data_IF_125553441979
#
_entry.id   IF_125553441979
#
_cell.length_a   1.000
_cell.length_b   1.000
_cell.length_c   1.000
_cell.angle_alpha   90.00
_cell.angle_beta   90.00
_cell.angle_gamma   90.00
#
_symmetry.space_group_name_H-M   'P 1'
#
loop_
_entity.id
_entity.type
_entity.pdbx_description
1 polymer ?
#
# COMPACT_ATOMS: atom_id res chain seq x y z
N UNK A 1 1.20 -10.06 27.78
CA UNK A 1 0.87 -9.64 26.60
C UNK A 1 0.58 -8.09 26.85
N UNK A 2 1.70 -7.37 26.53
CA UNK A 2 1.41 -6.15 26.58
C UNK A 2 1.07 -6.38 24.62
N UNK A 3 -0.67 -5.43 24.31
CA UNK A 3 -0.84 -5.08 23.15
C UNK A 3 -0.47 -4.21 23.06
N UNK A 4 -0.03 -3.82 21.94
CA UNK A 4 0.22 -2.05 21.41
C UNK A 4 -0.87 -1.66 20.49
N UNK A 5 -1.98 -0.74 21.53
CA UNK A 5 -2.71 -0.54 20.81
C UNK A 5 -2.23 0.94 19.98
N UNK A 6 -2.89 0.26 18.40
CA UNK A 6 -2.42 1.42 17.37
C UNK A 6 -3.75 2.41 17.44
N UNK A 7 -3.63 4.08 17.32
CA UNK A 7 -4.15 5.33 17.20
C UNK A 7 -4.21 5.17 15.75
N UNK A 8 -5.12 4.74 15.31
CA UNK A 8 -5.37 5.40 13.63
C UNK A 8 -6.26 6.18 14.13
N UNK A 9 -6.15 8.03 13.60
CA UNK A 9 -6.66 9.03 13.21
C UNK A 9 -7.05 8.69 11.35
N UNK A 10 -8.45 8.34 11.35
CA UNK A 10 -8.64 8.43 10.15
C UNK A 10 -9.54 9.35 9.39
N UNK A 11 -9.35 10.51 9.08
CA UNK A 11 -9.84 11.54 8.62
C UNK A 11 -10.35 11.23 7.49
N UNK A 12 -12.20 11.15 7.56
CA UNK A 12 -13.03 11.02 6.58
C UNK A 12 -13.16 12.07 6.10
N UNK A 13 -12.69 12.29 4.58
CA UNK A 13 -12.68 13.72 3.99
C UNK A 13 -13.67 13.90 3.70
N UNK A 14 -14.76 15.00 5.12
CA UNK A 14 -16.16 16.03 4.63
C UNK A 14 -15.61 17.13 3.56
N UNK A 15 -16.17 16.47 2.91
CA UNK A 15 -16.47 18.16 2.01
C UNK A 15 -16.48 19.52 2.90
N UNK A 16 -15.40 20.23 2.38
CA UNK A 16 -15.59 21.89 3.46
C UNK A 16 -16.68 22.65 2.83
N UNK A 17 -17.71 22.49 3.49
CA UNK A 17 -18.84 23.29 3.53
C UNK A 17 -18.65 24.65 4.81
N UNK A 18 -18.15 25.78 4.98
CA UNK A 18 -17.48 26.56 5.53
C UNK A 18 -17.85 26.23 7.35
N UNK A 19 -17.63 25.32 8.19
CA UNK A 19 -17.84 25.35 9.91
C UNK A 19 -16.42 26.27 10.70
N UNK A 20 -17.75 26.75 11.57
CA UNK A 20 -16.72 27.42 12.83
C UNK A 20 -15.96 26.29 13.53
N UNK A 21 -15.10 27.11 14.45
CA UNK A 21 -14.02 26.75 15.56
C UNK A 21 -14.96 25.83 16.72
N UNK A 22 -15.41 25.15 16.07
CA UNK A 22 -16.04 23.83 17.13
C UNK A 22 -15.18 22.47 16.74
N UNK A 23 -14.65 22.52 18.19
CA UNK A 23 -13.83 21.45 18.22
C UNK A 23 -14.29 20.15 17.86
N UNK A 24 -14.43 19.59 16.74
CA UNK A 24 -15.23 18.08 16.54
C UNK A 24 -14.05 16.80 16.68
N UNK A 25 -14.67 16.96 18.10
CA UNK A 25 -14.33 15.02 18.72
C UNK A 25 -14.35 13.93 17.53
N UNK A 26 -12.68 14.32 16.19
CA UNK A 26 -12.90 13.21 15.26
C UNK A 26 -13.08 11.67 16.02
N UNK A 27 -13.49 11.07 15.43
CA UNK A 27 -14.20 9.65 15.71
C UNK A 27 -12.69 9.19 15.59
N UNK A 28 -11.87 8.63 16.49
CA UNK A 28 -10.90 7.70 16.89
C UNK A 28 -11.24 6.58 17.26
N UNK A 29 -10.47 5.54 15.74
CA UNK A 29 -10.79 4.41 15.28
C UNK A 29 -9.60 3.72 15.88
N UNK A 30 -9.57 3.19 17.32
CA UNK A 30 -8.62 2.03 17.15
C UNK A 30 -8.65 0.60 16.89
N UNK A 31 -7.27 0.25 16.33
CA UNK A 31 -7.40 -1.43 15.99
C UNK A 31 -6.62 -2.29 16.21
N UNK A 32 -6.45 -3.58 16.82
CA UNK A 32 -5.18 -3.88 16.90
C UNK A 32 -4.75 -4.79 15.06
N UNK A 33 -3.03 -4.60 15.60
CA UNK A 33 -2.14 -4.01 14.47
C UNK A 33 -2.64 -5.76 13.62
N UNK A 34 -2.54 -6.79 14.45
CA UNK A 34 -3.32 -8.15 13.65
C UNK A 34 -4.15 -8.16 12.57
N UNK A 35 -5.20 -7.24 13.20
CA UNK A 35 -6.38 -7.35 12.60
C UNK A 35 -5.93 -6.44 11.71
N UNK A 36 -5.57 -5.06 11.62
CA UNK A 36 -5.08 -4.48 10.58
C UNK A 36 -4.23 -5.00 9.26
N UNK A 37 -3.15 -5.92 9.48
CA UNK A 37 -2.72 -6.68 8.75
C UNK A 37 -3.67 -7.44 7.92
N UNK A 38 -4.54 -8.11 8.75
CA UNK A 38 -5.64 -8.54 7.76
C UNK A 38 -6.45 -8.04 6.70
N UNK A 39 -6.42 -6.88 6.51
CA UNK A 39 -6.62 -5.39 5.50
C UNK A 39 -5.79 -5.88 4.36
N UNK A 40 -4.13 -6.20 4.15
CA UNK A 40 -3.59 -5.53 3.43
C UNK A 40 -4.07 -5.82 2.19
N UNK A 41 -4.70 -6.69 1.87
CA UNK A 41 -5.16 -7.10 0.30
C UNK A 41 -6.43 -5.83 -0.41
N UNK A 42 -7.14 -5.00 1.04
CA UNK A 42 -8.31 -3.94 0.62
C UNK A 42 -7.68 -3.25 -0.43
N UNK A 43 -6.69 -2.65 -0.31
CA UNK A 43 -6.48 -1.73 -1.83
C UNK A 43 -6.65 -2.37 -2.78
N UNK A 44 -5.87 -3.95 -2.69
CA UNK A 44 -6.00 -4.62 -4.48
C UNK A 44 -7.38 -4.36 -4.62
N UNK A 45 -8.70 -5.06 -3.69
CA UNK A 45 -9.61 -5.23 -4.50
C UNK A 45 -9.82 -3.53 -4.51
N UNK A 46 -9.95 -2.97 -4.18
CA UNK A 46 -10.57 -1.27 -4.25
C UNK A 46 -9.71 -0.29 -5.85
N UNK A 47 -8.76 -0.65 -6.03
CA UNK A 47 -8.09 -0.59 -7.02
C UNK A 47 -8.14 -1.66 -8.56
N UNK A 48 -9.29 -2.59 -8.33
CA UNK A 48 -9.68 -3.48 -9.53
C UNK A 48 -11.04 -3.14 -9.60
N UNK A 49 -11.73 -2.74 -8.54
CA UNK A 49 -12.93 -1.85 -8.89
C UNK A 49 -12.97 -0.69 -9.27
N UNK A 50 -11.90 0.23 -8.76
CA UNK A 50 -11.65 1.50 -9.27
C UNK A 50 -11.55 1.52 -10.70
N UNK A 51 -10.72 0.75 -11.09
CA UNK A 51 -10.51 0.55 -12.74
C UNK A 51 -11.87 -0.01 -13.50
N UNK A 52 -12.60 -1.10 -13.00
CA UNK A 52 -13.66 -1.23 -13.69
C UNK A 52 -14.55 0.14 -13.91
N UNK A 53 -14.55 0.66 -12.78
CA UNK A 53 -15.75 1.57 -12.54
C UNK A 53 -15.32 2.79 -13.56
N UNK A 54 -13.95 3.11 -13.66
CA UNK A 54 -13.29 3.95 -14.39
C UNK A 54 -14.17 3.99 -16.32
N UNK A 55 -13.45 2.62 -16.64
CA UNK A 55 -13.53 1.49 -17.73
C UNK A 55 -15.35 1.81 -18.23
N UNK A 56 -16.29 1.92 -17.05
CA UNK A 56 -17.47 1.86 -17.33
C UNK A 56 -17.49 3.32 -17.52
N UNK A 57 -16.90 4.38 -17.36
CA UNK A 57 -17.29 6.22 -16.92
C UNK A 57 -18.01 6.08 -15.79
N UNK A 58 -17.98 4.96 -14.59
CA UNK A 58 -18.65 5.51 -13.56
C UNK A 58 -17.80 6.25 -12.31
N UNK A 59 -18.16 7.57 -13.04
CA UNK A 59 -16.28 8.15 -12.21
C UNK A 59 -16.74 8.63 -11.05
N UNK A 60 -17.93 8.72 -10.79
CA UNK A 60 -18.44 9.79 -9.22
C UNK A 60 -17.88 8.03 -8.25
N UNK A 61 -17.94 7.00 -8.75
CA UNK A 61 -17.86 5.83 -8.10
C UNK A 61 -16.44 5.52 -7.76
N UNK A 62 -16.00 5.85 -9.04
CA UNK A 62 -14.02 5.85 -9.25
C UNK A 62 -13.41 6.24 -8.41
N UNK A 63 -14.12 7.74 -7.99
CA UNK A 63 -13.31 9.14 -7.63
C UNK A 63 -13.84 8.67 -5.53
N UNK A 64 -14.83 8.02 -5.43
CA UNK A 64 -15.16 8.02 -4.02
C UNK A 64 -14.14 6.74 -3.78
N UNK A 65 -14.13 5.91 -4.15
CA UNK A 65 -13.05 4.65 -4.09
C UNK A 65 -11.59 4.78 -4.07
N UNK A 66 -11.02 5.72 -5.04
CA UNK A 66 -10.16 6.41 -5.16
C UNK A 66 -9.56 7.51 -3.84
N UNK A 67 -10.30 8.24 -3.25
CA UNK A 67 -10.28 9.17 -2.17
C UNK A 67 -9.90 8.22 -1.46
N UNK A 68 -10.90 7.34 -0.60
CA UNK A 68 -10.53 6.04 0.05
C UNK A 68 -9.48 5.62 0.30
N UNK A 69 -9.13 5.24 -1.17
CA UNK A 69 -7.23 4.52 -1.00
C UNK A 69 -6.08 5.54 -0.87
N UNK A 70 -6.63 7.17 -0.85
CA UNK A 70 -5.80 8.05 -0.68
C UNK A 70 -5.55 7.71 0.62
N UNK A 71 -6.82 7.96 1.71
CA UNK A 71 -6.72 7.86 3.02
C UNK A 71 -5.95 6.61 3.35
N UNK A 72 -6.01 5.24 2.79
CA UNK A 72 -5.37 4.23 3.18
C UNK A 72 -3.95 4.42 3.35
N UNK A 73 -3.61 5.03 2.32
CA UNK A 73 -2.24 5.31 2.04
C UNK A 73 -1.43 6.55 2.72
N UNK A 74 -2.32 6.85 3.46
CA UNK A 74 -1.96 8.17 3.95
C UNK A 74 -2.05 7.58 5.91
N UNK A 75 -2.52 6.56 6.11
CA UNK A 75 -2.41 5.56 7.07
C UNK A 75 -1.40 5.06 7.00
N UNK A 76 -0.69 4.24 6.26
CA UNK A 76 0.03 3.30 5.87
C UNK A 76 1.78 4.42 6.00
N UNK A 77 1.48 5.28 5.74
CA UNK A 77 2.31 6.61 5.47
C UNK A 77 3.01 7.16 7.09
N UNK A 78 1.87 6.87 7.76
CA UNK A 78 2.39 6.90 9.24
C UNK A 78 2.80 6.08 9.74
N UNK A 79 2.84 5.05 9.30
CA UNK A 79 3.35 3.60 10.17
C UNK A 79 5.17 3.81 9.56
N UNK A 80 5.25 4.18 8.23
CA UNK A 80 6.37 3.44 7.78
C UNK A 80 7.43 4.40 8.31
N UNK A 81 8.73 4.00 7.75
CA UNK A 81 9.96 4.44 7.56
C UNK A 81 10.34 6.09 6.86
N UNK A 82 10.58 7.16 7.21
CA UNK A 82 10.72 8.50 6.68
C UNK A 82 10.51 8.20 5.02
N UNK A 83 11.36 7.67 4.74
CA UNK A 83 11.55 7.71 3.11
C UNK A 83 11.08 7.06 2.70
N UNK A 84 9.87 5.92 3.40
CA UNK A 84 9.11 5.01 2.60
C UNK A 84 7.29 6.09 2.88
N UNK A 85 7.16 6.97 4.07
CA UNK A 85 6.29 7.65 4.44
C UNK A 85 6.06 8.60 3.08
N UNK A 86 7.33 9.62 3.28
CA UNK A 86 7.19 10.58 2.11
C UNK A 86 6.55 10.29 0.88
N UNK A 87 6.76 9.19 0.51
CA UNK A 87 6.29 8.70 -1.09
C UNK A 87 5.35 8.35 -1.15
N UNK A 88 4.59 7.50 -0.04
CA UNK A 88 3.45 7.09 0.26
C UNK A 88 2.62 8.10 0.36
N UNK A 89 3.00 9.54 1.14
CA UNK A 89 2.04 10.76 1.39
C UNK A 89 2.00 10.92 -0.75
N UNK A 90 2.69 11.32 -1.15
CA UNK A 90 3.31 11.48 -2.59
C UNK A 90 2.46 10.88 -3.47
N UNK A 91 2.23 9.52 -3.66
CA UNK A 91 1.33 9.00 -4.39
C UNK A 91 -0.52 8.93 -3.42
N UNK A 92 -0.56 8.83 -2.24
CA UNK A 92 -1.92 9.20 -1.64
C UNK A 92 -2.62 11.09 -2.25
N UNK A 93 -1.43 11.90 -1.97
CA UNK A 93 -2.10 13.15 -2.64
C UNK A 93 -2.32 13.20 -3.91
N UNK A 94 -1.78 12.53 -5.04
CA UNK A 94 -1.83 12.15 -6.52
C UNK A 94 -3.19 11.25 -6.67
N UNK A 95 -3.02 10.39 -5.66
CA UNK A 95 -4.79 9.80 -5.87
C UNK A 95 -5.75 10.70 -5.83
N UNK A 96 -5.97 11.35 -4.67
CA UNK A 96 -7.12 12.62 -4.24
C UNK A 96 -6.93 13.39 -5.49
N UNK A 97 -5.92 13.87 -5.79
CA UNK A 97 -6.03 14.73 -6.99
C UNK A 97 -6.87 13.68 -8.16
N UNK A 98 -6.34 13.19 -8.40
CA UNK A 98 -7.17 11.95 -9.63
C UNK A 98 -8.65 11.71 -9.38
N UNK A 99 -8.61 11.55 -8.00
CA UNK A 99 -10.13 11.27 -7.55
C UNK A 99 -11.69 12.63 -7.85
N UNK A 100 -10.85 13.70 -7.36
CA UNK A 100 -11.39 14.89 -8.54
C UNK A 100 -11.84 15.57 -9.31
N UNK A 101 -10.33 14.82 -10.39
CA UNK A 101 -10.19 15.03 -12.02
C UNK A 101 -10.68 14.29 -12.27
N UNK A 102 -11.54 12.67 -12.24
CA UNK A 102 -10.98 11.56 -12.73
C UNK A 102 -12.23 11.53 -14.51
N UNK A 103 -12.57 12.02 -14.33
CA UNK A 103 -13.58 12.49 -15.67
C UNK A 103 -13.07 13.37 -16.57
N UNK A 104 -11.89 13.92 -16.64
CA UNK A 104 -11.04 14.75 -17.00
C UNK A 104 -10.45 14.14 -18.41
N UNK A 105 -10.32 14.23 -19.64
CA UNK A 105 -9.58 13.64 -20.68
C UNK A 105 -8.47 13.27 -20.61
N UNK A 106 -8.06 13.86 -19.68
CA UNK A 106 -6.30 14.15 -19.81
C UNK A 106 -6.01 12.53 -18.88
N UNK A 107 -6.91 12.16 -17.97
CA UNK A 107 -6.61 10.69 -17.20
C UNK A 107 -6.78 9.74 -18.21
N UNK A 108 -6.22 8.83 -17.94
CA UNK A 108 -5.84 7.33 -18.46
C UNK A 108 -5.85 6.35 -17.71
N UNK A 109 -6.54 5.02 -18.47
CA UNK A 109 -6.43 4.02 -17.80
C UNK A 109 -5.45 3.67 -17.41
N UNK A 110 -4.15 4.04 -17.97
CA UNK A 110 -2.47 3.52 -18.29
C UNK A 110 -1.74 4.30 -16.74
N UNK A 111 -2.49 5.27 -16.63
CA UNK A 111 -1.98 6.47 -15.15
C UNK A 111 -2.82 6.10 -14.30
N UNK A 112 -3.48 5.46 -13.96
CA UNK A 112 -4.29 4.87 -12.96
C UNK A 112 -3.26 3.07 -12.68
N UNK A 113 -3.46 2.81 -13.73
CA UNK A 113 -2.21 0.92 -13.96
C UNK A 113 -0.83 1.72 -13.00
N UNK A 114 -0.43 2.83 -13.52
CA UNK A 114 0.93 3.15 -13.23
C UNK A 114 0.98 3.45 -11.47
N UNK A 115 0.11 4.43 -11.45
CA UNK A 115 -0.44 4.96 -9.74
C UNK A 115 -0.63 3.64 -8.76
N UNK A 116 -1.49 2.95 -9.53
CA UNK A 116 -1.70 1.26 -8.79
C UNK A 116 -0.25 0.53 -8.56
N UNK A 117 0.18 0.50 -9.25
CA UNK A 117 1.75 -0.14 -9.63
C UNK A 117 2.40 0.33 -8.24
N UNK A 118 2.88 1.63 -8.56
CA UNK A 118 3.56 2.36 -7.62
C UNK A 118 2.99 2.13 -6.10
N UNK A 119 1.84 2.38 -5.83
CA UNK A 119 1.16 2.11 -4.65
C UNK A 119 1.66 0.64 -3.88
N UNK A 120 1.42 -0.12 -4.82
CA UNK A 120 1.44 -1.99 -4.25
C UNK A 120 3.16 -1.68 -3.84
N UNK A 121 3.81 -1.67 -4.98
CA UNK A 121 5.48 -1.27 -4.61
C UNK A 121 6.15 -0.47 -3.55
N UNK A 122 5.25 0.65 -3.15
CA UNK A 122 5.51 1.03 -1.75
C UNK A 122 5.44 0.57 -0.25
N UNK A 123 3.48 -0.11 -0.57
CA UNK A 123 3.42 -0.82 0.47
C UNK A 123 4.17 -1.89 0.62
N UNK A 124 4.88 -2.39 -0.43
CA UNK A 124 5.69 -3.89 -0.29
C UNK A 124 6.64 -3.60 0.47
N UNK A 125 7.38 -2.20 -0.12
CA UNK A 125 8.71 -2.11 1.06
C UNK A 125 8.59 -2.09 2.38
N UNK A 126 7.02 -1.24 2.55
CA UNK A 126 6.55 -0.75 3.79
C UNK A 126 6.31 -1.97 4.79
N UNK A 127 5.65 -2.64 4.03
CA UNK A 127 5.80 -3.98 4.73
C UNK A 127 6.95 -4.98 4.96
N UNK A 128 7.77 -5.03 4.32
CA UNK A 128 9.24 -5.65 4.22
C UNK A 128 10.15 -5.31 5.25
N UNK A 129 9.93 -3.83 5.61
CA UNK A 129 10.52 -3.41 6.33
C UNK A 129 9.92 -3.33 8.04
N UNK A 130 8.24 -3.57 8.12
CA UNK A 130 7.80 -4.11 9.33
C UNK A 130 8.08 -5.51 9.70
N UNK A 131 8.03 -6.10 8.75
CA UNK A 131 8.72 -8.12 8.90
C UNK A 131 9.93 -7.92 9.77
N UNK A 132 10.72 -7.40 9.12
CA UNK A 132 12.35 -7.28 9.67
C UNK A 132 12.09 -6.43 11.34
N UNK A 133 11.89 -5.68 11.15
CA UNK A 133 11.33 -4.97 12.74
C UNK A 133 11.08 -5.67 13.63
N UNK A 134 9.87 -6.66 13.23
CA UNK A 134 8.65 -7.46 13.86
C UNK A 134 9.31 -8.75 14.42
N UNK A 135 10.66 -9.43 13.30
CA UNK A 135 11.03 -10.44 13.90
C UNK A 135 12.88 -9.87 14.50
N UNK A 136 13.13 -8.81 14.29
CA UNK A 136 14.32 -8.25 15.04
C UNK A 136 13.71 -8.16 16.92
N UNK A 137 12.54 -7.73 16.87
CA UNK A 137 12.09 -7.83 17.72
C UNK A 137 11.55 -9.07 19.15
N UNK A 138 11.40 -9.93 17.98
CA UNK A 138 10.84 -11.40 18.45
C UNK A 138 9.37 -11.70 18.03
N UNK A 139 8.99 -11.27 16.91
CA UNK A 139 7.53 -10.92 17.63
C UNK A 139 7.86 -11.62 15.83
N UNK A 140 7.59 -13.04 15.69
CA UNK A 140 7.82 -13.97 14.19
C UNK A 140 6.49 -14.02 13.68
N UNK A 141 5.30 -14.42 14.62
CA UNK A 141 4.13 -14.35 13.61
C UNK A 141 4.05 -13.28 13.25
N UNK A 142 4.04 -11.82 13.67
CA UNK A 142 3.76 -10.32 13.09
C UNK A 142 4.65 -10.86 11.81
N UNK A 143 6.04 -10.88 12.36
CA UNK A 143 6.76 -10.46 11.02
C UNK A 143 6.29 -11.84 9.61
N UNK A 144 6.10 -12.42 9.71
CA UNK A 144 4.82 -13.88 8.76
C UNK A 144 3.96 -13.30 8.25
N UNK A 145 3.17 -12.78 9.65
CA UNK A 145 1.79 -11.57 8.70
C UNK A 145 1.85 -10.52 7.50
N UNK A 146 3.40 -9.80 7.74
CA UNK A 146 3.83 -8.78 6.99
C UNK A 146 4.83 -9.61 6.15
N UNK A 147 5.53 -10.26 5.92
CA UNK A 147 5.62 -11.08 4.88
C UNK A 147 4.62 -11.33 3.78
N UNK A 148 3.58 -12.00 4.24
CA UNK A 148 2.16 -12.33 3.66
C UNK A 148 1.47 -11.05 2.99
N UNK A 149 1.35 -10.14 3.24
CA UNK A 149 1.21 -8.79 2.82
C UNK A 149 2.60 -8.25 1.37
N UNK A 150 3.84 -8.24 2.56
CA UNK A 150 4.83 -8.04 1.05
C UNK A 150 4.87 -8.61 -0.16
N UNK A 151 4.39 -10.25 0.13
CA UNK A 151 4.38 -11.07 -1.04
C UNK A 151 3.11 -10.20 -2.16
N UNK A 152 1.92 -10.11 -1.67
CA UNK A 152 0.76 -9.73 -2.14
C UNK A 152 0.81 -8.59 -2.55
N UNK A 153 1.34 -7.54 -1.81
CA UNK A 153 1.88 -6.23 -2.66
C UNK A 153 2.79 -6.57 -3.89
N UNK A 154 3.51 -6.99 -3.65
CA UNK A 154 4.83 -6.84 -4.78
C UNK A 154 4.28 -7.51 -5.58
N UNK A 155 3.11 -8.95 -5.78
CA UNK A 155 3.05 -9.75 -7.32
C UNK A 155 2.28 -8.45 -7.78
N UNK A 156 1.15 -7.74 -7.08
CA UNK A 156 0.24 -6.92 -7.38
C UNK A 156 0.81 -5.77 -8.33
N UNK A 157 2.07 -5.46 -7.56
CA UNK A 157 2.83 -4.15 -8.15
C UNK A 157 3.36 -4.74 -9.85
N UNK A 158 3.67 -5.87 -9.59
CA UNK A 158 4.12 -6.35 -10.75
C UNK A 158 3.33 -6.26 -12.60
N UNK A 159 1.87 -7.19 -11.35
CA UNK A 159 0.72 -7.35 -12.53
C UNK A 159 0.52 -5.99 -12.79
N UNK A 160 0.03 -4.72 -12.15
CA UNK A 160 -0.34 -3.06 -12.62
C UNK A 160 0.80 -2.48 -13.62
N UNK A 161 2.29 -3.22 -13.71
CA UNK A 161 2.97 -2.37 -14.57
C UNK A 161 3.32 -2.81 -15.43
N UNK A 162 2.05 -4.01 -15.92
CA UNK A 162 1.93 -4.38 -17.16
C UNK A 162 2.95 -5.36 -17.78
N UNK A 163 3.80 -5.75 -16.45
CA UNK A 163 4.91 -6.66 -16.64
C UNK A 163 4.76 -8.05 -16.38
N UNK A 164 5.03 -9.34 -17.14
CA UNK A 164 4.70 -10.73 -16.75
C UNK A 164 5.24 -10.92 -15.55
N UNK A 165 4.75 -11.77 -14.78
CA UNK A 165 5.69 -12.71 -13.56
C UNK A 165 6.45 -13.47 -14.26
N UNK A 166 7.87 -13.22 -14.47
CA UNK A 166 8.54 -14.70 -14.76
C UNK A 166 8.56 -14.89 -14.01
N UNK A 167 9.46 -16.59 -14.04
CA UNK A 167 10.05 -17.22 -13.20
C UNK A 167 11.13 -17.11 -11.67
N UNK A 168 11.67 -15.79 -11.99
CA UNK A 168 12.42 -15.85 -10.76
C UNK A 168 11.78 -14.76 -10.01
N UNK A 169 10.89 -14.10 -10.35
CA UNK A 169 9.95 -13.49 -9.70
C UNK A 169 8.92 -14.46 -9.02
N UNK A 170 8.36 -15.50 -9.63
CA UNK A 170 7.50 -16.67 -9.13
C UNK A 170 8.06 -17.26 -8.15
N UNK A 171 9.34 -17.41 -8.10
CA UNK A 171 10.09 -18.38 -7.18
C UNK A 171 10.61 -17.43 -5.81
N UNK A 172 10.66 -16.35 -5.96
CA UNK A 172 11.03 -15.22 -5.00
C UNK A 172 9.56 -14.92 -3.95
N UNK A 173 8.61 -14.92 -4.91
CA UNK A 173 7.26 -14.88 -4.10
C UNK A 173 6.63 -15.90 -3.37
N UNK A 174 7.20 -17.16 -3.55
CA UNK A 174 6.95 -18.67 -3.13
C UNK A 174 7.97 -18.75 -2.26
N UNK A 175 9.11 -18.32 -1.86
CA UNK A 175 10.37 -18.62 -1.74
C UNK A 175 10.17 -17.71 -0.40
N UNK A 176 9.31 -16.32 -0.44
CA UNK A 176 8.57 -15.27 0.79
C UNK A 176 7.38 -15.68 1.63
N UNK A 177 6.27 -16.83 0.75
CA UNK A 177 5.09 -17.49 1.23
C UNK A 177 5.78 -18.62 2.36
N UNK A 178 6.52 -18.89 1.92
CA UNK A 178 7.50 -20.44 2.42
C UNK A 178 7.57 -19.94 4.31
N UNK A 179 8.55 -18.45 3.87
CA UNK A 179 9.05 -18.13 5.05
C UNK A 179 8.44 -17.48 5.62
N UNK A 180 7.10 -16.83 5.42
CA UNK A 180 6.06 -16.24 6.39
C UNK A 180 5.14 -17.23 6.72
N UNK A 181 5.07 -18.35 6.48
CA UNK A 181 4.33 -19.28 7.28
C UNK A 181 5.11 -20.23 8.26
N UNK A 182 6.46 -20.59 7.62
CA UNK A 182 7.38 -20.94 8.98
C UNK A 182 7.32 -19.82 10.10
N UNK A 183 7.49 -18.50 9.85
CA UNK A 183 7.06 -17.25 10.69
C UNK A 183 5.85 -17.44 11.81
N UNK A 184 4.95 -18.01 11.41
CA UNK A 184 3.58 -17.80 11.90
C UNK A 184 3.52 -19.37 12.98
N UNK A 185 4.69 -20.59 12.52
CA UNK A 185 4.42 -21.61 12.78
C UNK A 185 5.32 -21.70 13.52
N UNK A 186 4.82 -21.68 15.53
CA UNK A 186 5.78 -22.19 16.80
C UNK A 186 6.60 -22.77 16.56
N UNK A 187 6.56 -23.74 16.43
CA UNK A 187 7.39 -24.90 15.92
C UNK A 187 8.74 -24.76 15.22
N UNK A 188 8.68 -24.41 13.93
CA UNK A 188 9.72 -23.93 13.35
C UNK A 188 10.32 -23.11 12.93
N UNK A 189 10.28 -21.99 14.20
CA UNK A 189 10.81 -20.60 14.17
C UNK A 189 12.37 -20.84 14.49
N UNK A 190 12.73 -22.00 15.41
CA UNK A 190 13.88 -22.35 16.39
C UNK A 190 15.10 -22.82 14.92
N UNK A 191 14.56 -23.18 14.16
CA UNK A 191 15.59 -24.26 13.07
C UNK A 191 15.09 -23.59 11.87
N UNK A 192 14.41 -22.86 11.30
CA UNK A 192 14.74 -22.51 10.00
C UNK A 192 14.86 -21.18 9.63
N UNK A 193 15.55 -20.04 9.96
CA UNK A 193 15.13 -18.61 9.20
C UNK A 193 16.18 -18.63 8.37
N UNK A 194 15.96 -18.19 6.99
CA UNK A 194 16.86 -17.68 6.01
C UNK A 194 17.04 -16.48 5.59
N UNK A 195 17.76 -15.38 5.33
CA UNK A 195 17.75 -13.73 5.06
C UNK A 195 17.53 -14.32 3.63
N UNK A 196 17.96 -14.98 2.84
CA UNK A 196 18.37 -15.54 1.12
C UNK A 196 16.67 -14.75 0.93
N UNK A 197 15.69 -15.63 0.97
CA UNK A 197 14.36 -14.51 0.72
C UNK A 197 14.19 -13.21 0.73
N UNK A 198 14.17 -12.33 1.79
CA UNK A 198 14.08 -11.43 2.33
C UNK A 198 15.25 -9.99 1.17
N UNK A 199 16.56 -10.63 0.93
CA UNK A 199 17.62 -10.20 0.28
C UNK A 199 17.08 -10.28 -1.08
N UNK A 200 16.34 -11.48 -1.67
CA UNK A 200 15.55 -11.98 -2.96
C UNK A 200 14.87 -10.27 -3.34
N UNK A 201 13.79 -10.29 -2.40
CA UNK A 201 12.80 -9.58 -2.40
C UNK A 201 13.19 -8.03 -2.83
N UNK A 202 14.50 -7.54 -1.57
CA UNK A 202 14.54 -6.57 -1.54
C UNK A 202 15.50 -5.91 -3.07
N UNK A 203 15.99 -7.20 -4.05
CA UNK A 203 16.53 -6.50 -4.96
C UNK A 203 15.60 -7.41 -6.12
N UNK A 204 14.60 -7.76 -6.05
CA UNK A 204 13.69 -7.46 -7.00
C UNK A 204 12.46 -5.78 -6.36
N UNK A 205 12.03 -5.58 -5.47
CA UNK A 205 12.11 -4.08 -5.27
C UNK A 205 12.86 -2.89 -5.36
N UNK A 206 14.19 -3.01 -6.04
CA UNK A 206 15.36 -1.84 -5.95
C UNK A 206 15.10 -2.11 -8.01
N UNK A 207 14.68 -3.38 -8.55
CA UNK A 207 14.58 -3.83 -10.07
C UNK A 207 13.09 -2.83 -10.35
N UNK A 208 12.26 -2.98 -9.74
CA UNK A 208 10.87 -2.66 -9.69
C UNK A 208 10.79 -0.97 -9.63
N UNK A 209 11.54 -0.76 -8.46
CA UNK A 209 11.56 0.54 -8.55
C UNK A 209 12.41 1.75 -9.45
N UNK A 210 13.48 1.15 -9.98
CA UNK A 210 13.81 1.65 -11.32
C UNK A 210 13.20 1.53 -12.65
N UNK A 211 12.17 0.97 -12.72
CA UNK A 211 10.69 0.85 -13.35
C UNK A 211 9.82 2.31 -13.33
N UNK A 212 9.14 1.48 -12.33
CA UNK A 212 8.03 2.35 -11.71
C UNK A 212 8.37 3.88 -10.69
N UNK A 213 9.65 4.34 -10.28
CA UNK A 213 9.49 5.51 -9.40
C UNK A 213 10.09 6.32 -10.72
N UNK A 214 9.20 6.15 -12.12
CA UNK A 214 9.60 7.42 -12.78
C UNK A 214 8.88 8.76 -12.00
N UNK A 215 9.32 10.00 -12.34
CA UNK A 215 8.48 10.92 -12.20
C UNK A 215 6.91 11.10 -13.14
N UNK A 216 5.80 10.71 -12.33
CA UNK A 216 4.85 10.95 -13.79
C UNK A 216 4.64 12.13 -13.46
N UNK A 217 4.92 13.02 -14.68
CA UNK A 217 4.69 14.66 -14.75
C UNK A 217 3.13 14.63 -14.86
N UNK A 218 2.20 14.45 -13.89
CA UNK A 218 1.01 15.68 -14.23
C UNK A 218 0.88 16.72 -14.79
N UNK A 219 0.75 17.30 -15.79
CA UNK A 219 0.38 19.12 -15.41
C UNK A 219 -0.57 19.16 -14.19
N UNK A 220 0.22 19.31 -13.29
CA UNK A 220 -0.76 20.15 -12.28
C UNK A 220 -0.92 21.45 -12.69
N UNK A 221 -1.68 21.76 -13.61
CA UNK A 221 -2.33 23.31 -13.81
C UNK A 221 -2.07 23.89 -12.54
N UNK A 222 -1.49 24.88 -12.21
CA UNK A 222 -1.75 26.08 -11.58
C UNK A 222 -2.70 26.27 -10.78
N UNK A 223 -3.27 26.17 -9.60
CA UNK A 223 -5.37 26.18 -9.43
C UNK A 223 -4.86 27.99 -9.84
N UNK A 224 -6.09 27.75 -10.70
CA UNK A 224 -6.01 29.20 -11.36
C UNK A 224 -5.64 30.47 -10.65
N UNK A 225 -5.20 31.46 -10.83
CA UNK A 225 -5.16 32.83 -10.45
C UNK A 225 -6.45 33.79 -10.88
#
# INVERSE_FOLDING_TARGET
MRYKTLFIVATLAVTPQALSETDVDQPVVTMDENLWVAFYDVPSRRFRDIRAAFIRRQFDRASTDLATSASYLTVEASRALPAIAERLADVSTRMAWISVHIDDATVTAEDLDSLFSRAHWLLAQHFLDMARRSRVGGQNRNAGLYLWATTHHLERAVLWSNSRISGNVQKTLDDLRELADRLQDKESVRAAYREKPLLQAEKLLQKLGKTIDRPIVLPLSEPGA
#
